data_IF_874423366863
#
_entry.id   IF_874423366863
#
_cell.length_a   1.000
_cell.length_b   1.000
_cell.length_c   1.000
_cell.angle_alpha   90.00
_cell.angle_beta   90.00
_cell.angle_gamma   90.00
#
_symmetry.space_group_name_H-M   'P 1'
#
loop_
_entity.id
_entity.type
_entity.pdbx_description
1 polymer ?
#
# COMPACT_ATOMS: atom_id res chain seq x y z
N UNK A 1 29.42 -9.04 41.69
CA UNK A 1 28.61 -8.26 40.98
C UNK A 1 28.52 -8.96 39.65
N UNK A 2 27.89 -9.88 39.16
CA UNK A 2 27.94 -11.04 38.08
C UNK A 2 27.40 -10.10 36.61
N UNK A 3 27.96 -9.89 35.59
CA UNK A 3 27.17 -9.54 34.71
C UNK A 3 26.23 -10.65 33.95
N UNK A 4 25.08 -10.77 34.01
CA UNK A 4 23.98 -11.17 33.89
C UNK A 4 24.03 -10.75 31.70
N UNK A 5 23.88 -11.74 31.05
CA UNK A 5 23.94 -11.68 29.53
C UNK A 5 22.43 -10.55 29.30
N UNK A 6 22.50 -9.40 29.09
CA UNK A 6 21.22 -8.78 28.84
C UNK A 6 20.28 -9.43 27.78
N UNK A 7 19.74 -10.21 28.27
CA UNK A 7 18.37 -11.46 27.18
C UNK A 7 17.97 -10.02 25.98
N UNK A 8 18.38 -10.23 24.63
CA UNK A 8 18.07 -9.52 23.52
C UNK A 8 17.01 -8.92 23.65
N UNK A 9 16.42 -7.80 24.27
CA UNK A 9 14.91 -7.89 24.75
C UNK A 9 14.38 -7.23 22.99
N UNK A 10 13.36 -8.97 22.26
CA UNK A 10 12.98 -9.22 21.60
C UNK A 10 11.42 -8.85 21.39
N UNK A 11 10.82 -7.89 22.84
CA UNK A 11 9.94 -6.93 23.16
C UNK A 11 10.38 -5.68 22.55
N UNK A 12 11.81 -5.13 22.53
CA UNK A 12 12.07 -3.86 22.47
C UNK A 12 12.61 -3.67 20.77
N UNK A 13 13.40 -4.80 20.32
CA UNK A 13 13.68 -5.15 19.19
C UNK A 13 12.83 -5.46 18.75
N UNK A 14 11.82 -4.81 17.74
CA UNK A 14 10.57 -5.51 16.79
C UNK A 14 11.00 -5.72 15.72
N UNK A 15 12.46 -6.59 15.61
CA UNK A 15 12.70 -7.04 14.38
C UNK A 15 12.54 -8.34 14.31
N UNK A 16 11.52 -9.12 15.04
CA UNK A 16 11.13 -10.37 14.73
C UNK A 16 10.16 -10.67 13.88
N UNK A 17 9.97 -9.83 12.59
CA UNK A 17 9.35 -10.06 11.46
C UNK A 17 9.70 -8.84 10.06
N UNK A 18 10.77 -8.63 9.52
CA UNK A 18 10.71 -7.45 8.69
C UNK A 18 10.55 -7.70 7.49
N UNK A 19 10.09 -9.11 7.40
CA UNK A 19 9.44 -9.94 6.25
C UNK A 19 7.48 -10.15 6.67
N UNK A 20 7.33 -10.68 8.11
CA UNK A 20 6.13 -11.26 8.53
C UNK A 20 5.16 -10.18 9.09
N UNK A 21 5.25 -8.49 8.78
CA UNK A 21 4.29 -7.92 9.16
C UNK A 21 3.92 -7.64 7.48
N UNK A 22 3.26 -8.60 6.85
CA UNK A 22 2.67 -8.43 5.67
C UNK A 22 1.22 -9.06 5.38
N UNK A 23 0.07 -8.74 6.24
CA UNK A 23 -1.08 -9.31 6.01
C UNK A 23 -1.65 -8.76 5.12
N UNK A 24 -1.91 -9.84 3.75
CA UNK A 24 -2.60 -10.39 2.91
C UNK A 24 -3.72 -9.21 2.83
N UNK A 25 -4.73 -9.66 3.59
CA UNK A 25 -5.97 -9.21 3.64
C UNK A 25 -5.98 -7.73 3.62
N UNK A 26 -5.51 -7.36 4.97
CA UNK A 26 -5.08 -5.54 5.06
C UNK A 26 -4.44 -4.99 3.38
N UNK A 27 -3.36 -5.57 2.73
CA UNK A 27 -3.12 -5.49 1.57
C UNK A 27 -3.83 -5.24 0.47
N UNK A 28 -4.67 -6.13 0.15
CA UNK A 28 -6.01 -6.47 -0.52
C UNK A 28 -6.66 -5.09 -0.06
N UNK A 29 -7.35 -4.86 0.76
CA UNK A 29 -8.25 -3.92 1.36
C UNK A 29 -7.38 -2.57 0.95
N UNK A 30 -6.52 -2.67 1.43
CA UNK A 30 -5.48 -0.68 1.30
C UNK A 30 -5.50 -0.94 -0.40
N UNK A 31 -5.10 -1.88 -1.25
CA UNK A 31 -5.46 -1.74 -2.52
C UNK A 31 -6.85 -1.24 -3.06
N UNK A 32 -7.57 -2.21 -2.63
CA UNK A 32 -9.34 -1.64 -2.72
C UNK A 32 -9.44 0.22 -2.95
N UNK A 33 -9.07 0.46 -1.69
CA UNK A 33 -9.05 1.82 -0.96
C UNK A 33 -7.95 2.78 -2.16
N UNK A 34 -7.10 2.66 -2.10
CA UNK A 34 -6.13 3.42 -2.94
C UNK A 34 -5.73 2.99 -4.62
N UNK A 35 -6.12 1.82 -5.07
CA UNK A 35 -6.26 1.64 -6.31
C UNK A 35 -7.54 1.42 -6.99
N UNK A 36 -8.19 0.62 -6.51
CA UNK A 36 -9.17 -0.47 -7.23
C UNK A 36 -10.78 0.75 -7.86
N UNK A 37 -10.95 1.16 -5.96
CA UNK A 37 -12.23 2.24 -5.72
C UNK A 37 -11.74 3.76 -6.69
N UNK A 38 -10.66 4.16 -5.85
CA UNK A 38 -10.67 6.06 -6.53
C UNK A 38 -10.13 6.20 -8.09
N UNK A 39 -9.65 4.91 -8.65
CA UNK A 39 -9.55 4.84 -10.23
C UNK A 39 -10.78 4.93 -11.06
N UNK A 40 -11.76 3.87 -11.13
CA UNK A 40 -12.73 3.82 -11.73
C UNK A 40 -13.65 4.79 -11.48
N UNK A 41 -13.27 5.85 -9.62
CA UNK A 41 -14.45 6.88 -9.69
C UNK A 41 -13.90 7.94 -10.38
N UNK A 42 -12.64 8.19 -10.34
CA UNK A 42 -11.87 9.09 -11.33
C UNK A 42 -12.28 9.25 -12.84
N UNK A 43 -11.99 7.86 -13.57
CA UNK A 43 -12.47 7.81 -14.90
C UNK A 43 -14.12 8.22 -14.93
N UNK A 44 -15.13 7.76 -14.35
CA UNK A 44 -16.41 8.35 -14.09
C UNK A 44 -16.94 9.22 -13.93
N UNK A 45 -15.70 10.15 -12.54
CA UNK A 45 -16.02 11.38 -12.93
C UNK A 45 -16.04 12.53 -13.70
N UNK A 46 -14.53 12.01 -14.16
CA UNK A 46 -13.89 12.68 -15.66
C UNK A 46 -14.58 12.60 -16.94
N UNK A 47 -15.20 11.62 -16.94
CA UNK A 47 -16.28 11.26 -18.13
C UNK A 47 -17.37 12.14 -17.77
N UNK A 48 -18.10 12.31 -16.79
CA UNK A 48 -19.42 13.20 -16.80
C UNK A 48 -18.97 14.68 -16.85
N UNK A 49 -18.10 14.96 -16.26
CA UNK A 49 -17.56 16.44 -16.01
C UNK A 49 -16.92 17.06 -17.28
N UNK A 50 -16.31 16.26 -18.45
CA UNK A 50 -15.67 16.17 -19.33
C UNK A 50 -14.30 16.88 -19.22
N UNK A 51 -13.94 16.65 -17.75
CA UNK A 51 -12.39 17.09 -17.25
C UNK A 51 -10.95 16.94 -17.55
N UNK A 52 -11.05 15.76 -18.92
CA UNK A 52 -10.22 15.02 -18.85
C UNK A 52 -9.59 15.84 -20.47
N UNK A 53 -8.62 17.07 -20.99
CA UNK A 53 -8.40 17.60 -22.20
C UNK A 53 -8.48 16.82 -23.35
N UNK A 54 -7.87 15.20 -23.24
CA UNK A 54 -7.53 14.47 -23.64
C UNK A 54 -7.78 12.74 -23.46
N UNK A 55 -8.49 12.60 -24.20
CA UNK A 55 -8.92 11.27 -24.29
C UNK A 55 -7.70 9.96 -23.89
N UNK A 56 -8.09 9.49 -22.65
CA UNK A 56 -6.74 8.61 -22.16
C UNK A 56 -7.10 7.47 -23.79
N UNK A 57 -5.93 6.79 -24.18
CA UNK A 57 -6.09 5.78 -24.49
C UNK A 57 -5.75 4.11 -23.22
N UNK A 58 -6.66 3.24 -24.05
CA UNK A 58 -6.68 1.89 -22.55
C UNK A 58 -5.29 1.54 -22.07
N UNK A 59 -4.41 1.36 -23.00
CA UNK A 59 -3.05 0.95 -22.92
C UNK A 59 -2.07 1.91 -21.64
N UNK A 60 -2.86 3.17 -21.47
CA UNK A 60 -2.20 3.84 -20.58
C UNK A 60 -3.19 4.20 -19.26
N UNK A 61 -4.16 3.55 -19.14
CA UNK A 61 -4.80 2.78 -18.36
C UNK A 61 -4.91 1.68 -17.57
N UNK A 62 -3.78 0.81 -18.29
CA UNK A 62 -3.66 0.12 -17.60
C UNK A 62 -2.11 0.20 -17.22
N UNK A 63 -0.96 1.18 -17.86
CA UNK A 63 -0.21 1.55 -16.89
C UNK A 63 -0.14 2.62 -15.82
N UNK A 64 -0.68 3.42 -15.49
CA UNK A 64 -1.67 3.86 -14.58
C UNK A 64 -1.74 2.96 -13.34
N UNK A 65 -2.79 1.88 -13.76
CA UNK A 65 -3.22 0.92 -12.81
C UNK A 65 -1.72 0.36 -12.01
N UNK A 66 -0.81 -0.40 -13.05
CA UNK A 66 0.60 -1.02 -12.76
C UNK A 66 1.22 0.05 -12.17
N UNK A 67 1.66 1.26 -12.31
CA UNK A 67 2.28 2.31 -11.60
C UNK A 67 1.94 2.38 -10.56
N UNK A 68 0.48 2.29 -10.18
CA UNK A 68 -0.22 2.93 -9.14
C UNK A 68 -0.19 1.53 -7.81
N UNK A 69 -0.22 0.22 -8.42
CA UNK A 69 -0.08 -0.88 -7.40
C UNK A 69 1.40 -1.04 -7.41
N UNK A 70 2.65 -0.90 -8.14
CA UNK A 70 3.84 -1.14 -7.69
C UNK A 70 4.06 0.00 -6.78
N UNK A 71 3.43 1.14 -6.71
CA UNK A 71 3.90 2.34 -5.89
C UNK A 71 3.12 1.79 -4.69
N UNK A 72 1.82 1.54 -4.81
CA UNK A 72 0.97 0.59 -3.49
C UNK A 72 1.89 -0.35 -2.31
N UNK A 73 2.61 -1.14 -3.13
CA UNK A 73 3.14 -1.93 -2.78
C UNK A 73 4.46 -1.69 -1.59
N UNK A 74 5.34 -0.74 -1.81
CA UNK A 74 5.78 0.13 -2.05
C UNK A 74 5.51 0.77 -0.51
N UNK A 75 4.45 1.68 -0.61
CA UNK A 75 3.44 2.33 0.51
C UNK A 75 3.55 1.33 1.44
N UNK A 76 2.64 0.24 1.25
CA UNK A 76 1.88 -0.67 2.30
C UNK A 76 3.44 -1.26 2.76
N UNK A 77 4.33 -1.72 2.01
CA UNK A 77 5.43 -2.43 3.07
C UNK A 77 6.63 -1.41 4.10
N UNK A 78 7.07 -0.53 3.52
CA UNK A 78 7.79 0.46 3.99
C UNK A 78 7.07 1.59 5.03
N UNK A 79 5.65 1.53 4.46
CA UNK A 79 4.68 2.63 5.47
C UNK A 79 4.55 1.87 6.94
N UNK A 80 4.66 0.22 7.02
CA UNK A 80 4.17 -0.28 7.83
C UNK A 80 2.79 -0.18 7.69
N UNK A 81 1.95 -0.39 6.83
CA UNK A 81 0.42 -0.08 7.12
C UNK A 81 -0.47 -1.49 7.55
N UNK A 82 0.04 -2.13 7.92
CA UNK A 82 -0.65 -3.40 8.47
C UNK A 82 -0.32 -2.99 10.02
N UNK A 83 0.56 -2.47 10.41
CA UNK A 83 0.28 -2.16 11.75
C UNK A 83 -0.62 -0.69 12.31
N UNK A 84 -0.68 0.09 10.96
CA UNK A 84 -0.96 1.37 11.15
C UNK A 84 -2.97 1.32 10.90
N UNK A 85 -3.03 0.64 10.07
CA UNK A 85 -4.41 0.11 9.79
C UNK A 85 -5.16 -0.74 11.10
N UNK A 86 -4.87 -1.04 12.41
CA UNK A 86 -5.26 -1.61 13.26
C UNK A 86 -6.30 -1.64 13.50
#
# INVERSE_FOLDING_TARGET
MGWEPMEPDYALCGMTNWVGSFDPIRFIYFMLATVLIPYPTYVFVATIFDWEHRAKRPARHYQDILHATSYGLIVFIFGNYAQTLK
#
